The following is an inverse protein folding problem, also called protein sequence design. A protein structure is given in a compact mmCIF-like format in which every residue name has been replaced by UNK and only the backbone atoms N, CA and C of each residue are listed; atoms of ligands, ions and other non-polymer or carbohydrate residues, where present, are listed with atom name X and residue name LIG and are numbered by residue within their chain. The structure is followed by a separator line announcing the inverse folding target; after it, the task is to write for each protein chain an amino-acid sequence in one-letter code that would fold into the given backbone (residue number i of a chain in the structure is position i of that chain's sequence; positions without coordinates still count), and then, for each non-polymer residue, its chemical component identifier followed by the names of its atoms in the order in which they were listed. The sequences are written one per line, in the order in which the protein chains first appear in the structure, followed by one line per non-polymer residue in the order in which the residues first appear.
data_IF_199587368660
#
_entry.id   IF_199587368660
#
_cell.length_a   1.000
_cell.length_b   1.000
_cell.length_c   1.000
_cell.angle_alpha   90.00
_cell.angle_beta   90.00
_cell.angle_gamma   90.00
#
_symmetry.space_group_name_H-M   'P 1'
#
loop_
_entity.id
_entity.type
_entity.pdbx_description
1 polymer ?
#
# COMPACT_ATOMS: atom_id res chain seq x y z
N UNK A 1 10.60 -18.49 -8.42
CA UNK A 1 10.72 -16.83 -9.54
C UNK A 1 10.98 -15.41 -8.20
N UNK A 2 12.31 -15.28 -8.79
CA UNK A 2 12.32 -14.06 -7.12
C UNK A 2 12.02 -12.49 -7.97
N UNK A 3 11.10 -12.01 -7.40
CA UNK A 3 10.88 -10.51 -7.91
C UNK A 3 11.68 -9.64 -7.00
N UNK A 4 11.92 -8.24 -7.06
CA UNK A 4 12.16 -7.05 -6.81
C UNK A 4 11.27 -6.58 -5.56
N UNK A 5 11.33 -6.57 -4.30
CA UNK A 5 11.06 -5.17 -3.64
C UNK A 5 11.53 -3.67 -3.88
N UNK A 6 10.83 -2.99 -4.47
CA UNK A 6 11.11 -1.59 -4.63
C UNK A 6 10.64 -0.54 -3.40
N UNK A 7 11.42 -0.07 -2.72
CA UNK A 7 10.69 1.11 -1.55
C UNK A 7 11.24 2.40 -1.75
N UNK A 8 9.94 3.19 -2.26
CA UNK A 8 10.08 4.75 -2.40
C UNK A 8 10.47 5.55 -1.00
N UNK A 9 10.96 5.83 -0.25
CA UNK A 9 11.16 6.77 0.84
C UNK A 9 10.96 7.96 0.81
N UNK A 10 10.97 8.81 1.74
CA UNK A 10 11.02 10.25 1.79
C UNK A 10 9.73 11.05 2.35
N UNK A 11 9.92 11.97 3.25
CA UNK A 11 8.97 13.05 3.86
C UNK A 11 7.34 13.24 3.29
N UNK A 12 6.69 13.51 4.17
CA UNK A 12 5.29 14.14 3.37
C UNK A 12 5.18 14.92 2.55
N UNK A 13 4.92 14.99 1.08
CA UNK A 13 4.35 16.10 0.13
C UNK A 13 5.56 15.73 -0.62
N UNK A 14 6.54 14.92 -0.78
CA UNK A 14 7.65 15.00 -1.96
C UNK A 14 7.11 14.03 -3.41
N UNK A 15 5.66 13.60 -3.05
CA UNK A 15 5.35 13.06 -4.46
C UNK A 15 5.70 11.62 -4.56
N UNK A 16 6.17 11.33 -3.44
CA UNK A 16 6.24 9.37 -3.58
C UNK A 16 4.90 9.02 -4.42
N UNK A 17 3.71 9.44 -3.41
CA UNK A 17 2.65 8.49 -4.59
C UNK A 17 2.40 9.32 -5.95
N UNK A 18 3.13 9.81 -6.71
CA UNK A 18 2.93 10.09 -7.68
C UNK A 18 3.74 9.67 -8.82
N UNK A 19 4.94 9.55 -7.93
CA UNK A 19 5.91 8.31 -8.92
C UNK A 19 5.80 7.13 -8.70
N UNK A 20 5.04 6.34 -7.58
CA UNK A 20 4.09 5.01 -7.09
C UNK A 20 3.04 4.61 -8.78
N UNK A 21 2.05 5.88 -8.79
CA UNK A 21 1.05 5.26 -9.61
C UNK A 21 1.82 5.44 -11.08
N UNK A 22 2.82 6.56 -11.62
CA UNK A 22 3.33 7.01 -12.57
C UNK A 22 4.09 5.28 -13.12
N UNK A 23 4.98 4.70 -12.31
CA UNK A 23 5.73 3.46 -12.60
C UNK A 23 4.57 2.44 -12.16
N UNK A 24 3.33 2.51 -12.16
CA UNK A 24 2.47 1.10 -11.80
C UNK A 24 1.73 1.23 -13.00
N UNK A 25 1.42 2.64 -13.46
CA UNK A 25 0.66 2.95 -15.19
C UNK A 25 1.41 2.15 -16.11
N UNK A 26 3.10 2.28 -15.92
CA UNK A 26 3.75 2.34 -17.12
C UNK A 26 4.52 0.91 -17.26
N UNK A 27 4.55 0.12 -16.08
CA UNK A 27 5.07 -1.19 -16.12
C UNK A 27 4.22 -2.07 -15.66
N UNK A 28 2.81 -1.89 -15.63
CA UNK A 28 1.76 -2.99 -15.60
C UNK A 28 1.35 -3.86 -16.11
N UNK A 29 1.97 -5.00 -16.47
CA UNK A 29 1.59 -6.18 -15.05
C UNK A 29 2.88 -6.40 -14.44
N UNK A 30 3.98 -5.94 -15.16
CA UNK A 30 5.21 -7.00 -14.59
C UNK A 30 5.60 -5.81 -12.74
N UNK A 31 5.38 -4.83 -12.76
CA UNK A 31 5.16 -3.37 -11.63
C UNK A 31 3.75 -3.64 -10.98
N UNK A 32 3.63 -4.42 -10.02
CA UNK A 32 2.21 -4.03 -8.89
C UNK A 32 2.56 -3.90 -7.52
N UNK A 33 1.47 -2.99 -6.92
CA UNK A 33 1.84 -2.43 -5.87
C UNK A 33 1.40 -3.28 -4.66
N UNK A 34 2.43 -3.11 -3.33
CA UNK A 34 2.11 -3.81 -2.24
C UNK A 34 0.76 -3.51 -1.59
N UNK A 35 -0.39 -4.26 -1.59
CA UNK A 35 -1.18 -3.59 -0.84
C UNK A 35 -0.86 -3.88 1.11
N UNK A 36 -1.16 -2.85 1.53
CA UNK A 36 -0.29 -3.00 3.10
C UNK A 36 -1.96 -3.05 3.83
N UNK A 37 -1.02 -3.15 4.78
CA UNK A 37 -2.97 -3.44 6.46
C UNK A 37 -2.18 -1.54 7.14
N UNK A 38 -3.91 -0.99 7.57
CA UNK A 38 -3.90 -0.01 8.03
C UNK A 38 -5.60 0.00 9.63
N UNK A 39 -5.39 0.01 10.34
CA UNK A 39 -6.52 0.52 11.45
C UNK A 39 -7.06 1.37 11.23
N UNK A 40 -6.76 2.46 10.68
CA UNK A 40 -7.37 3.97 10.26
C UNK A 40 -8.40 3.52 9.43
N UNK A 41 -9.69 4.32 9.36
CA UNK A 41 -10.91 3.96 9.28
C UNK A 41 -10.86 4.58 7.34
N UNK A 42 -11.29 3.84 6.63
CA UNK A 42 -10.92 4.44 5.24
C UNK A 42 -11.81 5.45 4.61
N UNK A 43 -10.71 6.37 3.97
CA UNK A 43 -11.61 7.62 3.31
C UNK A 43 -12.59 7.40 2.18
N UNK A 44 -13.05 8.59 2.04
CA UNK A 44 -13.73 8.68 1.16
C UNK A 44 -13.32 8.00 -0.55
N UNK A 45 -13.70 7.48 -0.97
CA UNK A 45 -13.07 6.42 -2.24
C UNK A 45 -12.24 5.35 -2.18
N UNK A 46 -11.15 5.45 -1.27
CA UNK A 46 -11.16 4.09 -0.69
C UNK A 46 -11.28 2.80 -0.40
N UNK A 47 -10.58 1.65 -1.24
CA UNK A 47 -11.30 0.23 -0.94
C UNK A 47 -10.42 -0.64 -0.78
N UNK A 48 -10.90 -1.38 0.04
CA UNK A 48 -10.71 -2.45 0.88
C UNK A 48 -9.93 -3.74 0.12
N UNK A 49 -8.69 -4.12 0.15
CA UNK A 49 -8.02 -5.08 -0.18
C UNK A 49 -7.03 -4.82 -1.80
N UNK A 50 -7.57 -3.27 -1.99
CA UNK A 50 -7.02 -2.10 -3.38
C UNK A 50 -5.81 -1.20 -2.93
N UNK A 51 -6.53 -0.43 -1.72
CA UNK A 51 -5.91 0.72 -0.88
C UNK A 51 -5.18 0.23 -0.10
N UNK A 52 -5.88 -0.19 0.55
CA UNK A 52 -5.40 -0.76 2.14
C UNK A 52 -6.36 -2.29 2.21
N UNK A 53 -5.68 -3.14 2.86
CA UNK A 53 -6.16 -3.87 4.30
C UNK A 53 -6.75 -3.33 5.32
N UNK A 54 -8.47 -2.49 5.66
CA UNK A 54 -8.38 -1.75 6.35
C UNK A 54 -9.21 -3.19 7.82
N UNK A 55 -8.26 -2.83 8.79
CA UNK A 55 -8.61 -3.81 9.86
C UNK A 55 -9.24 -2.70 11.20
N UNK A 56 -10.11 -3.53 12.18
CA UNK A 56 -10.14 -2.99 13.65
C UNK A 56 -8.90 -2.81 14.17
N UNK A 57 -9.29 -1.81 14.78
CA UNK A 57 -8.01 -2.03 15.70
C UNK A 57 -7.53 -3.18 16.46
N UNK A 58 -8.50 -4.27 17.06
CA UNK A 58 -8.09 -5.25 17.45
C UNK A 58 -7.57 -6.21 16.66
N UNK A 59 -7.59 -6.15 15.20
CA UNK A 59 -7.62 -7.58 14.39
C UNK A 59 -6.13 -6.87 14.07
N UNK A 60 -6.09 -5.65 13.64
CA UNK A 60 -4.66 -5.34 13.31
C UNK A 60 -3.38 -5.62 14.76
N UNK A 61 -3.92 -5.41 15.79
CA UNK A 61 -3.20 -5.95 17.14
C UNK A 61 -3.34 -7.56 17.01
N UNK A 62 -4.08 -8.15 17.22
CA UNK A 62 -3.56 -9.76 16.86
C UNK A 62 -3.03 -10.00 15.43
N UNK A 63 -2.67 -9.34 14.06
CA UNK A 63 -1.75 -9.75 13.22
C UNK A 63 -0.47 -9.20 13.73
N UNK A 64 0.20 -8.08 14.29
CA UNK A 64 1.26 -8.03 14.78
C UNK A 64 2.00 -9.31 15.82
N UNK A 65 0.98 -9.76 16.57
CA UNK A 65 1.66 -10.91 17.37
C UNK A 65 2.29 -12.16 16.70
N UNK A 66 1.88 -12.41 15.44
CA UNK A 66 2.43 -13.49 14.94
C UNK A 66 3.73 -12.84 14.03
#
# INVERSE_FOLDING_TARGET
MVGYLVLISGPAGVGKTTICDRLLNEFYPKLVRVVTATSRKPRPGEKNGTDYLFFSKSEFIEKIKD
#
